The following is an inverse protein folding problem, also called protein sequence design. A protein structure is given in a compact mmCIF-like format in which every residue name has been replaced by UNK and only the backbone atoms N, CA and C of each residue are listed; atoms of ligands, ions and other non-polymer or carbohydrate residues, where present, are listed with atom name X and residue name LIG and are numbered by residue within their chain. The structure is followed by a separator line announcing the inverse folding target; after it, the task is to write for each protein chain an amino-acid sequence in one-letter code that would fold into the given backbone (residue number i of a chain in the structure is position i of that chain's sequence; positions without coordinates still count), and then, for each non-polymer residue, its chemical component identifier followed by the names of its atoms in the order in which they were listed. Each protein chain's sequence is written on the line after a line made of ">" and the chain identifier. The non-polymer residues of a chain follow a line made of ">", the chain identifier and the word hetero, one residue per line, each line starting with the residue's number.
data_IF_179511414776
#
_entry.id   IF_179511414776
#
_cell.length_a   1.000
_cell.length_b   1.000
_cell.length_c   1.000
_cell.angle_alpha   90.00
_cell.angle_beta   90.00
_cell.angle_gamma   90.00
#
_symmetry.space_group_name_H-M   'P 1'
#
loop_
_entity.id
_entity.type
_entity.pdbx_description
1 polymer ?
#
# COMPACT_ATOMS: atom_id res chain seq x y z
N UNK A 1 -8.76 -4.35 -1.61
CA UNK A 1 -6.55 -4.28 -2.06
C UNK A 1 -6.47 -5.69 -2.11
N UNK A 2 -5.67 -5.76 -2.45
CA UNK A 2 -4.30 -7.39 -2.55
C UNK A 2 -3.00 -6.84 -2.48
N UNK A 3 -2.40 -6.94 -1.29
CA UNK A 3 -0.93 -6.97 -1.42
C UNK A 3 -0.70 -8.20 -1.83
N UNK A 4 0.41 -8.57 -2.30
CA UNK A 4 0.68 -10.18 -3.02
C UNK A 4 1.68 -10.36 -1.54
N UNK A 5 1.52 -11.68 -1.49
CA UNK A 5 2.42 -12.38 -0.29
C UNK A 5 3.51 -12.42 -0.90
N UNK A 6 4.39 -12.38 -1.86
CA UNK A 6 5.49 -11.62 -2.00
C UNK A 6 6.43 -10.40 -1.71
N UNK A 7 5.46 -9.54 -1.06
CA UNK A 7 5.52 -8.55 -0.71
C UNK A 7 6.32 -7.99 0.80
N UNK A 8 5.66 -9.48 1.61
CA UNK A 8 5.93 -9.84 2.63
C UNK A 8 7.52 -10.81 3.03
N UNK A 9 7.65 -11.54 1.86
CA UNK A 9 9.07 -12.60 1.75
C UNK A 9 9.81 -11.23 1.11
N UNK A 10 10.17 -10.32 0.61
CA UNK A 10 10.85 -9.18 0.61
C UNK A 10 10.81 -8.56 1.87
N UNK A 11 9.90 -7.92 2.21
CA UNK A 11 9.83 -7.30 3.77
C UNK A 11 10.84 -8.22 4.58
N UNK A 12 10.56 -9.38 4.94
CA UNK A 12 11.67 -10.15 5.73
C UNK A 12 12.58 -9.75 5.85
N UNK A 13 13.01 -10.53 4.01
CA UNK A 13 14.42 -10.27 3.79
C UNK A 13 15.25 -8.76 4.01
N UNK A 14 14.45 -7.54 4.05
CA UNK A 14 14.62 -6.13 4.05
C UNK A 14 15.29 -5.90 5.60
N UNK A 15 14.20 -6.72 6.09
CA UNK A 15 14.55 -5.93 7.69
C UNK A 15 15.41 -7.03 8.63
N UNK A 16 15.96 -8.13 7.75
CA UNK A 16 17.27 -8.85 8.25
C UNK A 16 18.26 -7.17 8.42
N UNK A 17 18.59 -6.33 7.50
CA UNK A 17 19.50 -5.32 7.44
C UNK A 17 18.91 -3.92 7.96
N UNK A 18 17.96 -4.44 8.50
CA UNK A 18 17.17 -2.51 8.99
C UNK A 18 17.47 -2.65 10.94
N UNK A 19 17.95 -1.24 11.05
CA UNK A 19 18.37 -1.17 12.39
C UNK A 19 17.09 -0.88 12.84
N UNK A 20 16.01 -0.70 12.78
CA UNK A 20 14.64 -1.22 13.30
C UNK A 20 14.14 -2.33 13.99
N UNK A 21 13.24 -2.58 14.84
CA UNK A 21 12.85 -4.50 15.28
C UNK A 21 11.40 -3.67 14.82
N UNK A 22 10.62 -4.35 13.96
CA UNK A 22 9.14 -4.61 13.77
C UNK A 22 8.69 -5.39 15.66
N UNK A 23 7.59 -4.81 16.09
CA UNK A 23 7.12 -5.17 17.67
C UNK A 23 6.16 -6.43 17.41
N UNK A 24 5.23 -5.94 16.24
CA UNK A 24 4.08 -7.07 15.73
C UNK A 24 4.93 -8.19 15.08
N UNK A 25 3.81 -9.06 14.98
CA UNK A 25 4.11 -10.63 14.29
C UNK A 25 3.61 -10.62 12.84
N UNK A 26 5.05 -10.59 12.08
CA UNK A 26 4.90 -10.35 10.36
C UNK A 26 3.67 -11.39 10.43
N UNK A 27 3.72 -12.62 10.47
CA UNK A 27 2.34 -13.45 9.53
C UNK A 27 1.57 -12.47 10.17
N UNK A 28 1.16 -12.51 11.18
CA UNK A 28 -0.44 -11.42 11.30
C UNK A 28 -0.42 -10.38 10.96
N UNK A 29 0.79 -9.45 10.52
CA UNK A 29 0.55 -8.30 9.17
C UNK A 29 0.23 -8.67 7.88
N UNK A 30 0.83 -10.08 7.66
CA UNK A 30 0.55 -11.00 6.13
C UNK A 30 -1.29 -11.26 6.61
N UNK A 31 -1.31 -11.93 6.97
CA UNK A 31 -2.61 -12.20 7.21
C UNK A 31 -3.75 -11.41 7.11
N UNK A 32 -3.45 -10.11 8.16
CA UNK A 32 -4.05 -9.03 7.84
C UNK A 32 -4.00 -7.82 6.23
N UNK A 33 -2.87 -8.26 6.08
CA UNK A 33 -2.29 -7.50 4.47
C UNK A 33 -1.85 -5.73 5.04
N UNK A 34 -1.32 -5.83 6.02
CA UNK A 34 -1.04 -4.33 6.69
C UNK A 34 0.71 -4.18 6.08
N UNK A 35 0.47 -3.01 5.60
CA UNK A 35 2.21 -2.67 4.69
C UNK A 35 3.01 -1.87 6.02
N UNK A 36 4.06 -2.08 5.49
CA UNK A 36 5.18 -1.27 6.58
C UNK A 36 6.16 -0.59 5.88
N UNK A 37 6.07 0.62 6.41
CA UNK A 37 7.00 1.58 6.01
C UNK A 37 8.34 1.83 6.77
N UNK A 38 9.37 1.90 7.00
CA UNK A 38 10.20 2.24 8.25
C UNK A 38 11.19 2.97 7.58
N UNK A 39 12.27 3.70 8.58
CA UNK A 39 13.27 4.47 8.35
C UNK A 39 14.45 3.94 9.65
N UNK A 40 15.47 4.55 9.80
CA UNK A 40 16.50 4.43 10.93
C UNK A 40 16.05 4.96 12.02
N UNK A 41 14.91 5.19 12.87
CA UNK A 41 14.70 5.88 14.00
C UNK A 41 13.33 5.11 14.27
N UNK A 42 12.35 4.54 13.60
CA UNK A 42 11.32 4.01 13.42
C UNK A 42 10.82 3.26 12.53
N UNK A 43 9.30 3.26 12.81
CA UNK A 43 8.44 2.22 11.42
C UNK A 43 6.87 2.88 11.48
N UNK A 44 6.27 2.55 10.56
CA UNK A 44 4.81 2.53 9.82
C UNK A 44 4.16 1.50 9.43
N UNK A 45 2.58 1.09 10.22
CA UNK A 45 1.99 -0.10 10.22
C UNK A 45 0.82 1.07 9.42
N UNK A 46 -0.01 0.47 8.00
CA UNK A 46 -0.65 0.86 7.16
C UNK A 46 -1.44 0.45 6.27
N UNK A 47 -3.16 0.13 6.98
CA UNK A 47 -3.93 -0.78 5.58
C UNK A 47 -4.97 0.25 5.41
N UNK A 48 -5.77 -0.04 4.26
CA UNK A 48 -6.74 0.87 3.48
C UNK A 48 -7.99 0.47 3.34
N UNK A 49 -8.71 1.18 3.34
CA UNK A 49 -10.17 0.23 2.68
C UNK A 49 -10.31 0.20 1.57
N UNK A 50 -11.36 -0.32 0.76
CA UNK A 50 -12.00 -0.07 -0.55
C UNK A 50 -12.74 1.42 0.07
N UNK A 51 -13.03 1.54 -1.07
CA UNK A 51 -14.30 2.96 -1.09
C UNK A 51 -15.31 2.87 -0.59
N UNK A 52 -15.49 3.60 0.73
CA UNK A 52 -16.54 3.67 1.34
C UNK A 52 -18.17 3.65 0.91
N UNK A 53 -18.45 4.11 -0.46
CA UNK A 53 -19.44 4.80 -1.04
C UNK A 53 -19.04 3.67 -3.06
N UNK A 54 -20.30 3.54 -3.30
CA UNK A 54 -20.33 3.17 -4.78
C UNK A 54 -19.23 3.42 -5.55
N UNK A 55 -18.93 4.96 -5.18
CA UNK A 55 -18.07 5.72 -6.47
C UNK A 55 -16.87 6.13 -5.88
N UNK A 56 -15.70 5.39 -6.63
CA UNK A 56 -14.06 5.10 -6.02
C UNK A 56 -13.81 6.13 -5.88
N UNK A 57 -14.11 7.19 -4.89
CA UNK A 57 -13.50 8.74 -4.79
C UNK A 57 -12.98 8.64 -2.87
N UNK A 58 -13.80 8.41 -1.82
CA UNK A 58 -13.50 7.93 -1.07
C UNK A 58 -12.86 6.51 -0.08
N UNK A 59 -11.84 6.66 0.78
CA UNK A 59 -11.19 5.61 1.28
C UNK A 59 -10.93 6.15 2.72
N UNK A 60 -10.66 5.05 3.59
CA UNK A 60 -10.27 5.18 4.89
C UNK A 60 -9.05 4.41 4.69
N UNK A 61 -7.69 5.22 5.50
CA UNK A 61 -6.70 4.53 6.32
C UNK A 61 -6.77 4.74 7.89
N UNK A 62 -6.01 2.97 7.83
CA UNK A 62 -5.72 2.98 9.18
C UNK A 62 -4.09 3.02 9.43
N UNK A 63 -3.64 3.52 10.18
CA UNK A 63 -2.36 3.76 10.33
C UNK A 63 -2.01 4.02 11.72
N UNK A 64 -0.65 3.20 12.33
CA UNK A 64 0.37 3.10 13.70
C UNK A 64 1.38 3.73 13.26
N UNK A 65 1.60 4.30 14.24
CA UNK A 65 3.72 4.77 14.57
C UNK A 65 4.06 4.65 15.50
N UNK A 66 5.16 4.24 15.09
CA UNK A 66 6.47 3.90 16.24
C UNK A 66 7.27 4.57 15.59
N UNK A 67 7.78 5.55 16.53
CA UNK A 67 8.48 6.74 16.13
C UNK A 67 8.64 7.53 15.19
N UNK A 68 8.09 7.32 13.98
CA UNK A 68 8.00 7.67 12.90
C UNK A 68 6.53 8.47 12.37
N UNK A 69 7.59 9.58 12.30
CA UNK A 69 6.45 11.18 11.67
C UNK A 69 6.29 11.31 10.13
N UNK A 70 6.77 10.13 9.50
CA UNK A 70 6.64 10.59 8.16
C UNK A 70 5.03 9.86 7.37
N UNK A 71 5.12 10.30 6.26
CA UNK A 71 3.83 9.33 5.21
C UNK A 71 3.69 7.94 4.52
N UNK A 72 5.07 7.43 4.84
CA UNK A 72 5.20 5.88 4.16
C UNK A 72 5.05 6.13 2.61
N UNK A 73 6.40 6.67 2.11
CA UNK A 73 6.27 6.65 0.70
C UNK A 73 6.77 5.33 0.04
N UNK A 74 7.05 4.62 0.73
CA UNK A 74 7.30 3.01 0.05
C UNK A 74 5.84 2.70 -0.60
N UNK A 75 5.08 2.95 0.66
CA UNK A 75 3.44 2.23 1.02
C UNK A 75 2.44 2.90 -0.30
N UNK A 76 3.04 3.93 -1.04
CA UNK A 76 2.09 4.50 -1.65
C UNK A 76 2.38 4.20 -3.11
N UNK A 77 3.13 3.49 -3.09
CA UNK A 77 3.39 2.80 -5.05
C UNK A 77 2.40 1.30 -4.84
N UNK A 78 2.34 0.64 -3.75
CA UNK A 78 1.47 -0.88 -3.62
C UNK A 78 0.17 -0.03 -3.45
N UNK A 79 0.15 1.13 -2.88
CA UNK A 79 -1.39 1.47 -3.08
C UNK A 79 -2.35 1.98 -4.17
N UNK A 80 -1.41 2.61 -4.77
CA UNK A 80 -1.74 3.52 -6.59
C UNK A 80 -1.86 1.98 -7.33
N UNK A 81 -0.52 0.59 -6.90
CA UNK A 81 -0.72 -0.47 -8.07
C UNK A 81 -2.39 -1.09 -7.98
N UNK A 82 -2.86 -1.05 -6.07
CA UNK A 82 -3.91 -1.73 -6.33
C UNK A 82 -4.79 -1.06 -6.72
N UNK A 83 -5.26 0.54 -6.64
CA UNK A 83 -6.10 1.07 -7.20
C UNK A 83 -6.00 1.13 -8.40
N UNK A 84 -4.68 1.06 -9.59
CA UNK A 84 -5.16 1.10 -10.47
C UNK A 84 -5.92 -0.36 -10.99
N UNK A 85 -5.50 -1.52 -10.29
CA UNK A 85 -6.26 -3.07 -10.76
C UNK A 85 -7.30 -2.78 -10.48
N UNK A 86 -8.16 -2.05 -9.52
CA UNK A 86 -9.10 -1.80 -9.41
C UNK A 86 -10.14 -1.40 -10.15
N UNK A 87 -9.36 0.05 -10.47
CA UNK A 87 -10.16 0.61 -11.57
C UNK A 87 -9.85 -0.11 -13.01
N UNK A 88 -8.78 -0.74 -13.10
CA UNK A 88 -8.66 -1.69 -14.50
C UNK A 88 -9.98 -2.82 -14.35
N UNK A 89 -10.29 -3.39 -12.98
CA UNK A 89 -11.43 -4.39 -12.67
C UNK A 89 -12.71 -3.55 -13.42
N UNK A 90 -12.82 -2.49 -13.11
CA UNK A 90 -14.10 -1.45 -13.19
C UNK A 90 -14.05 -1.34 -14.57
N UNK A 91 -13.47 -1.44 -15.57
CA UNK A 91 -13.18 -0.80 -16.57
C UNK A 91 -13.42 0.96 -16.72
N UNK A 92 -12.65 1.52 -15.77
CA UNK A 92 -12.35 3.04 -15.98
C UNK A 92 -10.94 3.34 -16.07
N UNK A 93 -9.75 2.53 -16.09
CA UNK A 93 -8.61 2.93 -16.68
C UNK A 93 -8.07 3.22 -18.06
N UNK A 94 -7.90 4.36 -18.23
CA UNK A 94 -7.87 5.00 -19.84
C UNK A 94 -6.28 5.62 -19.64
N UNK A 95 -6.35 5.39 -20.42
CA UNK A 95 -4.77 6.15 -21.01
C UNK A 95 -4.61 7.37 -22.07
N UNK A 96 -4.62 8.61 -20.86
CA UNK A 96 -4.34 10.02 -21.45
C UNK A 96 -3.46 9.52 -22.69
N UNK A 97 -3.87 10.10 -23.80
CA UNK A 97 -3.29 9.95 -25.56
C UNK A 97 -2.42 11.47 -24.95
N UNK A 98 -1.28 11.93 -25.68
CA UNK A 98 -0.35 12.80 -25.80
C UNK A 98 -1.58 14.67 -26.61
N UNK A 99 -2.80 13.95 -26.65
CA UNK A 99 -3.43 15.04 -27.32
C UNK A 99 -4.83 15.36 -26.41
N UNK A 100 -5.38 14.32 -25.21
CA UNK A 100 -5.80 14.22 -24.63
C UNK A 100 -6.97 13.59 -24.45
N UNK A 101 -7.37 12.24 -25.51
CA UNK A 101 -8.00 11.06 -25.39
C UNK A 101 -8.03 10.49 -24.85
N UNK A 102 -8.97 10.13 -24.17
CA UNK A 102 -8.88 8.55 -23.34
C UNK A 102 -9.02 7.99 -23.86
N UNK A 103 -8.43 6.45 -24.11
CA UNK A 103 -8.56 5.15 -24.47
C UNK A 103 -8.30 4.21 -23.41
N UNK A 104 -9.25 3.41 -23.13
CA UNK A 104 -9.05 2.46 -22.20
C UNK A 104 -7.76 0.94 -22.97
N UNK A 105 -7.71 0.24 -21.74
CA UNK A 105 -6.43 0.04 -21.65
C UNK A 105 -7.02 -1.24 -22.08
#
# INVERSE_FOLDING_TARGET
>A
MTVPDTYYDQLREKLKHAKIKISEDLDVLQELRILVDYDDVGYLLQIFTKPVQDRPTVFLEVIQRHNHQGFGAGNFKSLFEAIEADQHARGNLTVLTPNGDTKNM
#
